data_IF_004050458006
#
_entry.id   IF_004050458006
#
_cell.length_a   1.000
_cell.length_b   1.000
_cell.length_c   1.000
_cell.angle_alpha   90.00
_cell.angle_beta   90.00
_cell.angle_gamma   90.00
#
_symmetry.space_group_name_H-M   'P 1'
#
loop_
_entity.id
_entity.type
_entity.pdbx_description
1 polymer ?
#
# COMPACT_ATOMS: atom_id res chain seq x y z
N UNK A 1 -48.79 -65.04 76.49
CA UNK A 1 -47.08 -64.96 76.84
C UNK A 1 -46.52 -63.82 76.25
N UNK A 2 -45.71 -62.37 77.00
CA UNK A 2 -45.07 -61.45 76.28
C UNK A 2 -43.85 -61.85 75.86
N UNK A 3 -43.42 -61.29 74.77
CA UNK A 3 -41.90 -61.09 74.46
C UNK A 3 -41.33 -60.18 73.39
N UNK A 4 -41.36 -58.86 73.87
CA UNK A 4 -40.05 -57.59 72.96
C UNK A 4 -39.02 -58.43 73.09
N UNK A 5 -38.36 -58.10 72.40
CA UNK A 5 -36.64 -57.92 72.28
C UNK A 5 -36.40 -57.13 71.35
N UNK A 6 -34.89 -56.06 71.59
CA UNK A 6 -34.76 -55.35 70.99
C UNK A 6 -32.90 -55.78 70.49
N UNK A 7 -32.93 -55.63 69.21
CA UNK A 7 -31.47 -55.35 68.92
C UNK A 7 -30.52 -57.00 68.67
N UNK A 8 -30.38 -57.41 67.61
CA UNK A 8 -28.37 -57.00 67.06
C UNK A 8 -28.49 -57.30 65.43
N UNK A 9 -27.83 -57.04 64.81
CA UNK A 9 -27.31 -56.84 63.53
C UNK A 9 -27.10 -58.20 62.97
N UNK A 10 -27.07 -58.43 61.64
CA UNK A 10 -26.10 -59.24 60.54
C UNK A 10 -26.57 -59.77 59.41
N UNK A 11 -26.53 -58.95 57.99
CA UNK A 11 -26.26 -59.77 56.77
C UNK A 11 -27.30 -59.69 56.31
N UNK A 12 -27.46 -59.02 55.31
CA UNK A 12 -27.03 -58.68 53.53
C UNK A 12 -27.78 -57.18 52.99
N UNK A 13 -26.16 -56.50 52.26
CA UNK A 13 -26.50 -55.70 51.32
C UNK A 13 -26.44 -55.95 50.01
N UNK A 14 -28.24 -56.22 49.70
CA UNK A 14 -28.11 -56.83 48.17
C UNK A 14 -29.11 -55.56 47.45
N UNK A 15 -29.07 -54.55 47.07
CA UNK A 15 -29.81 -53.36 46.61
C UNK A 15 -29.42 -52.33 46.56
N UNK A 16 -28.36 -52.22 45.95
CA UNK A 16 -27.88 -50.82 45.32
C UNK A 16 -27.64 -50.54 43.90
N UNK A 17 -27.91 -50.76 43.08
CA UNK A 17 -27.59 -50.91 41.86
C UNK A 17 -27.35 -49.01 41.29
N UNK A 18 -25.88 -49.85 41.58
CA UNK A 18 -24.91 -48.09 40.87
C UNK A 18 -25.26 -47.46 39.94
N UNK A 19 -26.02 -46.48 39.41
CA UNK A 19 -26.14 -46.42 37.83
C UNK A 19 -25.19 -45.62 37.92
N UNK A 20 -24.06 -45.73 37.45
CA UNK A 20 -22.63 -45.16 37.06
C UNK A 20 -23.08 -44.27 35.88
N UNK A 21 -23.98 -43.23 35.95
CA UNK A 21 -24.08 -42.25 35.24
C UNK A 21 -22.86 -41.68 34.43
N UNK A 22 -22.41 -42.01 32.83
CA UNK A 22 -21.84 -41.33 32.16
C UNK A 22 -22.06 -40.16 32.11
N UNK A 23 -20.92 -39.02 32.84
CA UNK A 23 -21.27 -37.62 32.02
C UNK A 23 -20.51 -37.66 31.27
N UNK A 24 -21.09 -37.21 30.02
CA UNK A 24 -20.62 -36.47 28.99
C UNK A 24 -20.34 -34.76 29.56
N UNK A 25 -18.90 -34.36 29.28
CA UNK A 25 -18.58 -33.13 29.14
C UNK A 25 -19.65 -32.18 27.98
N UNK A 26 -19.83 -31.22 28.36
CA UNK A 26 -20.66 -30.19 27.29
C UNK A 26 -19.38 -30.17 26.06
N UNK A 27 -19.85 -29.81 25.43
CA UNK A 27 -18.39 -29.37 24.53
C UNK A 27 -18.23 -28.01 24.52
N UNK A 28 -16.98 -27.68 24.89
CA UNK A 28 -16.24 -26.38 24.94
C UNK A 28 -16.90 -25.42 23.73
N UNK A 29 -17.95 -24.85 23.75
CA UNK A 29 -18.46 -23.98 22.92
C UNK A 29 -17.31 -22.60 22.88
N UNK A 30 -16.84 -21.95 21.78
CA UNK A 30 -15.59 -20.95 21.57
C UNK A 30 -16.85 -20.16 21.38
N UNK A 31 -17.04 -18.65 22.06
CA UNK A 31 -17.88 -17.82 21.70
C UNK A 31 -17.06 -16.55 21.34
N UNK A 32 -17.77 -15.97 20.43
CA UNK A 32 -17.50 -14.61 19.58
C UNK A 32 -17.98 -13.30 20.03
N UNK A 33 -16.87 -12.60 20.56
CA UNK A 33 -17.82 -10.88 21.04
C UNK A 33 -16.56 -10.06 20.28
N UNK A 34 -17.38 -8.96 19.79
CA UNK A 34 -16.33 -8.12 19.09
C UNK A 34 -17.50 -6.60 19.50
N UNK A 35 -16.73 -5.38 20.05
CA UNK A 35 -17.16 -4.29 20.97
C UNK A 35 -18.64 -4.72 21.91
N UNK A 36 -18.20 -5.65 22.63
CA UNK A 36 -19.58 -6.47 23.68
C UNK A 36 -20.39 -6.62 23.03
N UNK A 37 -21.14 -6.99 21.77
CA UNK A 37 -21.82 -7.35 20.99
C UNK A 37 -21.29 -9.22 20.61
N UNK A 38 -22.25 -9.99 21.09
CA UNK A 38 -22.42 -11.54 20.51
C UNK A 38 -22.48 -11.65 18.71
N UNK A 39 -21.39 -12.39 18.40
CA UNK A 39 -21.38 -12.25 16.79
C UNK A 39 -22.14 -13.80 16.34
N UNK A 40 -22.89 -13.67 15.59
CA UNK A 40 -23.72 -14.86 15.64
C UNK A 40 -22.45 -15.12 13.60
N UNK A 41 -21.70 -16.71 13.74
CA UNK A 41 -21.59 -17.19 12.45
C UNK A 41 -22.10 -18.72 12.24
N UNK A 42 -22.52 -19.08 11.21
CA UNK A 42 -22.67 -19.71 10.04
C UNK A 42 -21.78 -21.08 10.38
N UNK A 43 -20.91 -20.73 11.23
CA UNK A 43 -19.79 -21.68 11.35
C UNK A 43 -19.23 -21.14 12.55
N UNK A 44 -19.13 -22.10 13.02
CA UNK A 44 -19.22 -22.14 14.90
C UNK A 44 -17.56 -21.88 14.90
N UNK A 45 -16.41 -21.32 15.93
CA UNK A 45 -14.87 -21.43 15.81
C UNK A 45 -15.01 -22.44 16.28
N UNK A 46 -13.29 -23.09 16.00
CA UNK A 46 -12.94 -24.05 16.19
C UNK A 46 -11.39 -24.28 16.73
N UNK A 47 -11.10 -24.94 17.33
CA UNK A 47 -10.01 -25.22 18.14
C UNK A 47 -9.30 -26.44 17.34
N UNK A 48 -8.63 -25.88 16.64
CA UNK A 48 -7.53 -27.20 15.73
C UNK A 48 -5.99 -27.14 16.25
N UNK A 49 -5.08 -28.07 16.50
CA UNK A 49 -3.57 -28.11 17.17
C UNK A 49 -3.45 -27.25 17.99
N UNK A 50 -4.09 -26.87 19.06
CA UNK A 50 -4.28 -25.91 20.14
C UNK A 50 -4.47 -24.62 19.81
N UNK A 51 -5.10 -23.99 18.70
CA UNK A 51 -5.14 -22.75 18.18
C UNK A 51 -6.53 -22.66 17.51
N UNK A 52 -7.01 -21.73 18.20
CA UNK A 52 -8.85 -21.39 18.20
C UNK A 52 -8.63 -20.31 16.31
N UNK A 53 -9.34 -21.46 15.21
CA UNK A 53 -9.80 -20.91 14.29
C UNK A 53 -11.22 -20.02 13.99
N UNK A 54 -11.33 -19.21 13.60
CA UNK A 54 -12.82 -17.98 13.66
C UNK A 54 -12.76 -18.00 12.44
N UNK A 55 -14.03 -17.69 12.17
CA UNK A 55 -15.10 -17.76 10.75
C UNK A 55 -13.91 -16.12 10.09
N UNK A 56 -13.18 -16.15 9.13
CA UNK A 56 -12.85 -14.64 9.00
C UNK A 56 -13.78 -13.65 8.49
N UNK A 57 -15.25 -13.86 7.52
CA UNK A 57 -15.95 -13.29 6.98
C UNK A 57 -16.70 -12.44 8.26
N UNK A 58 -16.82 -13.63 9.43
CA UNK A 58 -18.07 -13.14 10.23
C UNK A 58 -17.04 -12.30 11.65
N UNK A 59 -16.11 -11.92 11.23
CA UNK A 59 -14.93 -11.03 12.21
C UNK A 59 -15.09 -10.29 11.36
N UNK A 60 -14.48 -9.87 10.48
CA UNK A 60 -14.38 -8.90 9.45
C UNK A 60 -15.34 -7.93 9.50
N UNK A 61 -16.75 -8.41 9.26
CA UNK A 61 -17.99 -7.92 9.18
C UNK A 61 -18.30 -7.33 10.47
N UNK A 62 -18.04 -8.05 11.05
CA UNK A 62 -18.29 -7.43 12.80
C UNK A 62 -17.43 -5.80 13.35
N UNK A 63 -15.91 -6.05 12.43
CA UNK A 63 -15.31 -5.28 12.40
C UNK A 63 -15.48 -3.90 11.40
N UNK A 64 -16.82 -4.04 11.14
CA UNK A 64 -17.62 -2.89 10.18
C UNK A 64 -16.57 -3.10 8.73
N UNK A 65 -15.89 -3.96 8.34
CA UNK A 65 -16.08 -4.68 7.10
C UNK A 65 -16.78 -5.15 6.07
N UNK A 66 -17.15 -5.11 4.51
CA UNK A 66 -17.50 -5.33 3.76
C UNK A 66 -16.60 -6.46 3.18
N UNK A 67 -17.22 -7.82 3.33
CA UNK A 67 -16.94 -9.19 2.51
C UNK A 67 -17.51 -9.44 1.32
N UNK A 68 -16.24 -9.56 0.37
CA UNK A 68 -17.16 -10.62 -1.02
C UNK A 68 -16.01 -10.99 -2.08
N UNK A 69 -16.92 -11.82 -2.61
CA UNK A 69 -15.58 -12.71 -3.54
C UNK A 69 -15.68 -11.55 -5.04
N UNK A 70 -14.01 -11.75 -5.49
CA UNK A 70 -13.78 -11.02 -6.69
C UNK A 70 -13.86 -12.42 -7.52
N UNK A 71 -14.89 -12.12 -8.87
CA UNK A 71 -14.63 -13.58 -9.78
C UNK A 71 -13.60 -13.09 -10.68
N UNK A 72 -13.20 -11.83 -10.97
CA UNK A 72 -12.17 -11.27 -11.80
C UNK A 72 -10.39 -12.08 -11.69
N UNK A 73 -10.31 -11.73 -10.19
CA UNK A 73 -9.04 -12.11 -9.93
C UNK A 73 -9.08 -13.64 -9.13
N UNK A 74 -10.61 -14.23 -8.49
CA UNK A 74 -10.72 -15.29 -8.06
C UNK A 74 -9.65 -15.00 -6.52
N UNK A 75 -10.16 -14.10 -5.57
CA UNK A 75 -9.73 -13.85 -4.79
C UNK A 75 -10.98 -12.67 -3.38
N UNK A 76 -11.01 -12.79 -2.25
CA UNK A 76 -11.89 -12.58 -1.51
C UNK A 76 -11.28 -11.07 -0.86
N UNK A 77 -12.10 -10.59 -1.20
CA UNK A 77 -11.60 -8.96 -1.10
C UNK A 77 -12.21 -8.74 0.19
N UNK A 78 -11.80 -7.55 1.64
CA UNK A 78 -12.26 -7.59 2.66
C UNK A 78 -12.03 -5.73 2.20
N UNK A 79 -13.06 -4.77 2.62
CA UNK A 79 -12.86 -3.76 2.58
C UNK A 79 -13.46 -3.24 3.74
N UNK A 80 -12.74 -2.25 4.05
CA UNK A 80 -13.31 -1.53 5.26
C UNK A 80 -13.50 0.15 5.27
N UNK A 81 -14.91 0.67 5.12
CA UNK A 81 -14.70 2.01 4.55
C UNK A 81 -14.36 3.10 5.48
N UNK A 82 -14.34 2.79 6.86
CA UNK A 82 -13.67 3.84 7.67
C UNK A 82 -12.47 3.96 7.82
N UNK A 83 -11.81 2.65 7.76
CA UNK A 83 -10.49 2.31 7.42
C UNK A 83 -9.79 3.21 6.16
N UNK A 84 -10.51 2.86 5.09
CA UNK A 84 -10.27 3.78 3.72
C UNK A 84 -10.52 5.33 3.98
N UNK A 85 -11.19 5.93 4.80
CA UNK A 85 -11.39 7.03 4.72
C UNK A 85 -10.60 8.13 5.88
N UNK A 86 -9.79 7.19 6.82
CA UNK A 86 -8.45 7.36 8.01
C UNK A 86 -7.86 7.62 7.17
N UNK A 87 -7.26 6.37 6.14
CA UNK A 87 -6.37 6.76 5.14
C UNK A 87 -6.20 7.92 4.62
N UNK A 88 -7.99 7.83 3.70
CA UNK A 88 -7.59 8.82 2.67
C UNK A 88 -7.71 10.21 3.75
N UNK A 89 -8.16 10.37 4.76
CA UNK A 89 -7.76 12.10 5.71
C UNK A 89 -6.35 12.01 6.08
N UNK A 90 -5.49 11.15 6.61
CA UNK A 90 -4.19 10.72 6.45
C UNK A 90 -3.21 11.00 5.32
N UNK A 91 -4.58 11.37 4.18
CA UNK A 91 -3.28 11.73 3.01
C UNK A 91 -4.47 12.82 2.57
N UNK A 92 -5.07 13.75 3.55
CA UNK A 92 -5.27 15.01 2.93
C UNK A 92 -3.52 15.93 2.75
N UNK A 93 -3.18 15.93 1.50
CA UNK A 93 -1.99 16.35 1.36
C UNK A 93 -2.31 18.11 1.61
N UNK A 94 -1.07 18.77 2.25
CA UNK A 94 -1.14 19.86 2.47
C UNK A 94 -0.45 20.66 1.62
N UNK A 95 -0.93 22.17 1.29
CA UNK A 95 -0.02 23.13 0.44
C UNK A 95 1.79 23.16 0.63
N UNK A 96 2.27 22.79 1.92
CA UNK A 96 3.43 22.51 2.10
C UNK A 96 4.04 21.33 1.27
N UNK A 97 3.49 20.33 1.99
CA UNK A 97 3.76 18.79 1.52
C UNK A 97 3.56 18.75 -0.23
N UNK A 98 2.72 19.45 -1.08
CA UNK A 98 2.47 19.72 -2.20
C UNK A 98 3.37 20.11 -2.99
N UNK A 99 4.28 21.12 -2.11
CA UNK A 99 5.30 21.71 -2.73
C UNK A 99 6.45 21.07 -2.19
N UNK A 100 6.72 20.71 -1.87
CA UNK A 100 7.87 19.59 -1.26
C UNK A 100 7.76 18.31 -2.39
N UNK A 101 6.88 17.81 -2.86
CA UNK A 101 6.63 16.37 -3.80
C UNK A 101 6.99 17.81 -4.97
N UNK A 102 6.82 18.20 -5.37
CA UNK A 102 7.30 18.54 -6.47
C UNK A 102 8.60 19.55 -6.97
N UNK A 103 9.19 20.10 -5.62
CA UNK A 103 10.85 20.27 -5.52
C UNK A 103 11.38 18.64 -5.54
N UNK A 104 11.20 17.32 -4.65
CA UNK A 104 11.68 16.68 -5.15
C UNK A 104 11.45 16.28 -6.45
N UNK A 105 10.86 16.37 -6.91
CA UNK A 105 10.06 15.78 -8.57
C UNK A 105 11.43 16.67 -9.26
N UNK A 106 11.89 18.21 -9.13
CA UNK A 106 12.55 18.53 -9.96
C UNK A 106 13.97 18.00 -9.65
N UNK A 107 14.25 17.66 -8.41
CA UNK A 107 15.45 17.10 -7.94
C UNK A 107 15.96 15.75 -8.90
N UNK A 108 14.43 14.60 -8.29
CA UNK A 108 14.99 13.46 -9.16
C UNK A 108 15.04 13.39 -11.17
N UNK A 109 14.22 14.80 -11.32
CA UNK A 109 14.12 15.10 -13.11
C UNK A 109 15.60 15.65 -13.22
N UNK A 110 16.80 16.06 -12.66
CA UNK A 110 17.84 16.49 -12.79
C UNK A 110 18.74 15.22 -12.65
N UNK A 111 18.09 14.78 -11.57
CA UNK A 111 19.14 13.19 -11.10
C UNK A 111 19.37 12.51 -12.60
N UNK A 112 18.06 11.87 -13.10
CA UNK A 112 18.02 11.65 -14.41
C UNK A 112 18.62 11.92 -15.33
N UNK A 113 18.58 13.36 -15.79
CA UNK A 113 19.17 14.01 -16.92
C UNK A 113 20.55 14.10 -16.86
N UNK A 114 21.50 13.65 -15.52
CA UNK A 114 22.68 13.65 -14.93
C UNK A 114 22.94 12.24 -15.62
N UNK A 115 22.31 11.40 -15.41
CA UNK A 115 21.88 10.01 -15.18
C UNK A 115 22.54 8.95 -14.10
N UNK A 116 21.69 9.85 -13.57
CA UNK A 116 22.16 9.20 -11.81
C UNK A 116 23.15 9.05 -10.70
N UNK A 117 23.20 9.02 -9.72
CA UNK A 117 24.07 8.77 -8.90
C UNK A 117 24.90 7.14 -9.03
N UNK A 118 25.96 7.30 -8.33
CA UNK A 118 26.97 6.04 -8.34
C UNK A 118 28.03 6.10 -9.35
N UNK A 119 28.64 4.57 -9.83
CA UNK A 119 29.12 4.25 -10.77
C UNK A 119 28.79 4.34 -12.03
N UNK A 120 29.32 5.07 -13.02
CA UNK A 120 29.34 5.39 -14.40
C UNK A 120 30.23 3.97 -15.14
N UNK A 121 29.99 3.13 -14.83
CA UNK A 121 31.05 2.40 -15.89
C UNK A 121 31.24 2.53 -17.26
N UNK A 122 32.34 2.59 -17.16
CA UNK A 122 33.35 2.27 -18.60
C UNK A 122 33.41 3.10 -19.94
N UNK A 123 33.09 5.13 -19.34
CA UNK A 123 33.08 5.52 -20.43
C UNK A 123 31.91 5.07 -21.52
N UNK A 124 31.74 6.58 -22.29
CA UNK A 124 31.35 6.59 -23.32
C UNK A 124 31.21 6.05 -24.55
N UNK A 125 30.37 5.76 -25.80
CA UNK A 125 30.18 4.83 -26.73
C UNK A 125 29.21 5.37 -27.31
N UNK A 126 29.89 4.86 -28.70
CA UNK A 126 28.27 5.54 -30.06
C UNK A 126 27.33 4.59 -30.32
N UNK A 127 25.78 5.15 -29.74
CA UNK A 127 25.03 4.47 -30.71
C UNK A 127 24.50 6.16 -32.08
N UNK A 128 24.28 4.90 -33.04
CA UNK A 128 24.05 5.91 -34.15
C UNK A 128 24.45 7.26 -34.45
N UNK A 129 25.60 7.11 -34.47
CA UNK A 129 26.37 8.84 -34.85
C UNK A 129 26.31 9.74 -33.00
N UNK A 130 25.86 9.35 -31.99
CA UNK A 130 25.90 9.96 -30.49
C UNK A 130 26.47 9.62 -29.76
N UNK A 131 26.98 10.13 -28.67
CA UNK A 131 27.89 9.88 -27.97
C UNK A 131 27.15 9.46 -26.63
N UNK A 132 27.03 8.20 -25.78
CA UNK A 132 26.16 7.54 -24.93
C UNK A 132 27.09 7.44 -23.72
N UNK A 133 26.58 7.52 -22.31
CA UNK A 133 26.94 7.24 -21.30
C UNK A 133 26.01 5.97 -20.63
N UNK A 134 26.68 4.90 -19.74
CA UNK A 134 25.82 4.39 -19.17
C UNK A 134 25.34 4.85 -18.08
N UNK A 135 24.16 4.62 -17.87
CA UNK A 135 22.87 5.21 -16.31
C UNK A 135 23.66 4.67 -14.87
N UNK A 136 23.96 5.87 -14.21
CA UNK A 136 24.66 5.20 -12.79
C UNK A 136 23.47 4.00 -11.91
N UNK A 137 23.98 3.49 -11.26
CA UNK A 137 23.61 2.00 -10.65
C UNK A 137 21.86 1.97 -9.85
N UNK A 138 21.58 3.24 -9.57
CA UNK A 138 20.39 3.63 -9.14
C UNK A 138 19.40 3.74 -10.50
N UNK A 139 19.94 3.61 -11.49
CA UNK A 139 18.86 4.08 -12.66
C UNK A 139 19.52 3.17 -13.87
N UNK A 140 20.06 2.21 -13.89
CA UNK A 140 20.93 1.29 -14.98
C UNK A 140 20.28 0.00 -15.67
N UNK A 141 18.58 0.37 -15.33
CA UNK A 141 17.95 -1.34 -15.16
C UNK A 141 16.44 0.18 -15.66
N UNK A 142 15.66 -0.66 -16.40
CA UNK A 142 14.22 -0.15 -16.79
C UNK A 142 13.50 -0.55 -15.26
N UNK A 143 13.51 -1.18 -14.48
CA UNK A 143 12.68 -1.60 -13.09
C UNK A 143 13.36 -0.48 -12.56
N UNK A 144 14.19 -0.61 -12.32
CA UNK A 144 14.79 0.49 -11.17
C UNK A 144 14.78 2.33 -11.65
N UNK A 145 14.40 2.19 -13.17
CA UNK A 145 14.45 3.77 -13.56
C UNK A 145 12.78 3.86 -13.75
N UNK A 146 12.09 2.95 -13.57
CA UNK A 146 10.26 3.52 -13.61
C UNK A 146 9.96 3.39 -12.27
N UNK A 147 10.56 2.50 -10.86
CA UNK A 147 10.86 2.68 -9.86
C UNK A 147 10.80 4.16 -9.18
N UNK A 148 11.75 4.82 -9.44
CA UNK A 148 12.47 5.56 -9.29
C UNK A 148 11.42 7.06 -9.64
N UNK A 149 11.18 7.01 -10.96
CA UNK A 149 10.07 7.70 -11.30
C UNK A 149 8.61 7.74 -10.26
N UNK A 150 7.96 6.61 -10.11
CA UNK A 150 7.45 5.93 -9.55
C UNK A 150 7.25 6.40 -7.86
N UNK A 151 7.71 6.71 -7.56
CA UNK A 151 8.44 7.51 -6.07
C UNK A 151 7.45 8.92 -5.93
N UNK A 152 7.38 9.63 -7.22
CA UNK A 152 6.86 11.04 -6.80
C UNK A 152 5.75 11.48 -7.98
N UNK A 153 5.54 10.57 -9.14
CA UNK A 153 4.70 10.14 -10.19
C UNK A 153 3.76 9.39 -9.95
N UNK A 154 2.53 9.48 -10.91
CA UNK A 154 1.36 8.44 -10.30
C UNK A 154 2.45 7.36 -12.00
N UNK A 155 1.69 5.93 -12.08
CA UNK A 155 2.58 4.70 -12.83
C UNK A 155 1.95 4.99 -14.07
N UNK A 156 1.20 5.55 -14.76
CA UNK A 156 0.97 5.90 -16.17
C UNK A 156 1.68 6.90 -16.33
N UNK A 157 2.07 8.07 -15.61
CA UNK A 157 3.14 9.40 -16.07
C UNK A 157 4.23 8.65 -15.94
N UNK A 158 4.74 7.42 -15.45
CA UNK A 158 6.22 7.39 -14.91
C UNK A 158 6.07 6.60 -16.64
N UNK A 159 4.93 5.17 -16.79
CA UNK A 159 5.48 4.69 -18.01
C UNK A 159 5.04 5.66 -19.37
N UNK A 160 4.36 6.57 -19.68
CA UNK A 160 4.43 7.15 -20.86
C UNK A 160 5.63 8.31 -20.88
N UNK A 161 6.27 8.57 -19.50
CA UNK A 161 7.56 9.17 -20.25
C UNK A 161 8.90 7.90 -20.53
N UNK A 162 8.71 6.65 -19.64
CA UNK A 162 9.67 5.78 -20.13
C UNK A 162 9.32 5.63 -21.69
N UNK A 163 8.42 5.44 -22.31
CA UNK A 163 7.92 4.93 -23.85
C UNK A 163 8.57 6.65 -24.29
N UNK A 164 8.28 7.71 -23.93
CA UNK A 164 8.91 9.00 -24.60
C UNK A 164 10.31 8.74 -25.08
N UNK A 165 10.53 8.46 -23.80
CA UNK A 165 12.52 8.51 -23.82
C UNK A 165 12.98 7.26 -24.62
N UNK A 166 11.88 6.08 -25.09
CA UNK A 166 12.98 5.16 -25.58
C UNK A 166 12.44 5.69 -27.02
N UNK A 167 11.44 5.78 -27.39
CA UNK A 167 11.36 6.06 -28.55
C UNK A 167 11.93 7.20 -29.39
N UNK A 168 12.18 8.38 -28.54
CA UNK A 168 13.50 9.40 -29.03
C UNK A 168 14.48 9.35 -28.80
N UNK A 169 15.48 8.28 -28.60
CA UNK A 169 16.78 7.34 -27.92
C UNK A 169 16.98 8.12 -27.00
N UNK A 170 16.73 9.17 -25.98
CA UNK A 170 17.18 9.77 -25.41
C UNK A 170 17.76 8.74 -23.92
N UNK A 171 16.62 7.23 -23.93
CA UNK A 171 17.10 6.05 -23.36
C UNK A 171 17.41 4.78 -24.14
N UNK A 172 18.38 4.19 -24.11
CA UNK A 172 18.57 2.69 -24.91
C UNK A 172 18.83 1.76 -23.67
N UNK A 173 18.29 0.70 -23.93
CA UNK A 173 19.11 -0.72 -23.60
C UNK A 173 19.73 -1.47 -24.15
N UNK A 174 20.77 -1.76 -23.46
CA UNK A 174 21.77 -2.72 -24.21
C UNK A 174 22.40 -3.98 -23.22
N UNK A 175 21.98 -4.67 -23.58
CA UNK A 175 22.22 -6.17 -22.52
C UNK A 175 21.61 -6.14 -21.26
N UNK A 176 20.67 -5.63 -21.16
CA UNK A 176 19.48 -5.26 -19.77
C UNK A 176 19.91 -3.70 -19.06
N UNK A 177 21.12 -3.31 -19.70
CA UNK A 177 21.55 -2.26 -18.80
C UNK A 177 20.91 -0.59 -20.15
N UNK A 178 20.77 0.37 -19.21
CA UNK A 178 20.08 1.75 -19.28
C UNK A 178 21.75 2.32 -20.19
N UNK A 179 21.78 3.29 -21.09
CA UNK A 179 22.37 4.58 -21.34
C UNK A 179 21.65 5.51 -22.12
N UNK A 180 22.32 6.63 -21.99
CA UNK A 180 21.16 7.93 -22.38
C UNK A 180 22.54 8.72 -23.02
N UNK A 181 22.06 9.74 -23.98
CA UNK A 181 22.76 10.89 -24.59
C UNK A 181 24.09 11.66 -23.83
N UNK A 182 25.05 11.68 -24.00
CA UNK A 182 25.78 12.97 -23.62
C UNK A 182 25.27 14.42 -23.39
N UNK A 183 24.78 15.40 -22.74
CA UNK A 183 23.79 16.58 -23.07
C UNK A 183 23.77 17.09 -21.81
N UNK A 184 24.37 18.64 -21.93
CA UNK A 184 24.35 19.56 -20.76
C UNK A 184 22.90 20.14 -20.76
N UNK A 185 22.56 19.57 -19.48
CA UNK A 185 20.74 20.40 -19.34
C UNK A 185 20.99 21.79 -17.88
N UNK A 186 19.86 22.81 -17.89
CA UNK A 186 19.72 22.98 -16.62
C UNK A 186 18.34 23.36 -17.02
N UNK A 187 17.96 24.08 -15.48
CA UNK A 187 16.81 24.73 -15.48
C UNK A 187 16.85 26.14 -14.29
N UNK A 188 16.48 26.92 -14.57
CA UNK A 188 16.25 28.45 -13.64
C UNK A 188 15.38 28.38 -12.78
N UNK A 189 14.23 27.50 -12.91
CA UNK A 189 13.07 27.67 -11.89
C UNK A 189 13.74 26.79 -10.40
N UNK A 190 12.76 27.42 -9.61
CA UNK A 190 13.24 27.34 -8.27
C UNK A 190 12.27 26.47 -7.57
N UNK A 191 11.78 25.22 -8.09
CA UNK A 191 10.77 24.69 -7.31
C UNK A 191 11.29 24.36 -5.77
N UNK A 192 12.33 24.12 -5.27
CA UNK A 192 12.33 24.09 -3.60
C UNK A 192 11.74 25.14 -3.23
N UNK A 193 11.71 26.82 -3.78
CA UNK A 193 11.25 27.71 -3.34
C UNK A 193 9.80 27.58 -3.64
N UNK A 194 9.24 27.24 -4.15
CA UNK A 194 7.90 27.29 -4.59
C UNK A 194 6.61 27.26 -3.73
N UNK A 195 5.56 28.11 -3.96
CA UNK A 195 4.39 28.23 -2.88
C UNK A 195 3.02 27.47 -3.68
N UNK A 196 2.51 26.17 -2.94
CA UNK A 196 1.38 26.06 -3.37
C UNK A 196 0.13 26.10 -2.88
N UNK A 197 -0.56 26.54 -3.84
CA UNK A 197 -2.02 27.11 -3.20
C UNK A 197 -3.25 25.80 -4.09
N UNK A 198 -3.74 25.56 -2.57
CA UNK A 198 -5.18 23.97 -3.11
C UNK A 198 -6.20 25.36 -4.03
N UNK A 199 -6.68 24.45 -4.68
CA UNK A 199 -7.47 24.69 -6.12
C UNK A 199 -8.76 24.12 -5.95
N UNK A 200 -8.46 22.88 -5.84
CA UNK A 200 -9.90 22.17 -6.09
C UNK A 200 -9.58 20.66 -6.14
N UNK A 201 -10.78 19.60 -5.68
CA UNK A 201 -10.78 18.45 -5.46
C UNK A 201 -11.66 17.51 -6.31
N UNK A 202 -11.42 16.58 -7.24
CA UNK A 202 -12.04 15.73 -7.53
C UNK A 202 -12.43 14.66 -8.35
N UNK A 203 -12.43 13.26 -7.72
CA UNK A 203 -12.34 11.84 -8.39
C UNK A 203 -11.20 12.11 -8.11
N UNK A 204 -10.76 11.84 -6.68
CA UNK A 204 -9.33 11.01 -6.22
C UNK A 204 -8.11 12.31 -6.30
N UNK A 205 -8.27 13.17 -7.40
CA UNK A 205 -7.57 14.39 -7.60
C UNK A 205 -7.80 15.25 -6.91
N UNK A 206 -6.45 15.82 -6.62
CA UNK A 206 -6.20 17.53 -6.31
C UNK A 206 -5.23 18.40 -7.06
N UNK A 207 -6.02 19.15 -7.14
CA UNK A 207 -5.30 20.73 -8.21
C UNK A 207 -4.59 21.37 -7.10
N UNK A 208 -3.01 22.17 -7.35
CA UNK A 208 -2.63 22.68 -6.62
C UNK A 208 -2.16 23.87 -7.88
N UNK A 209 -2.09 24.98 -7.62
CA UNK A 209 -1.42 26.14 -8.31
C UNK A 209 -0.31 26.14 -7.41
N UNK A 210 1.02 26.82 -8.29
CA UNK A 210 2.35 26.39 -7.72
C UNK A 210 2.53 28.01 -7.91
N UNK A 211 3.24 28.85 -7.26
CA UNK A 211 4.11 29.96 -7.71
C UNK A 211 5.54 29.56 -7.59
N UNK A 212 6.54 29.57 -9.00
CA UNK A 212 7.43 29.14 -8.72
C UNK A 212 8.19 30.33 -9.38
N UNK A 213 9.66 30.71 -8.36
CA UNK A 213 10.49 31.77 -8.41
C UNK A 213 11.21 31.04 -9.39
N UNK A 214 11.63 32.38 -10.87
CA UNK A 214 12.68 32.09 -11.76
C UNK A 214 13.07 33.42 -11.45
N UNK A 215 14.79 33.63 -10.94
CA UNK A 215 15.03 34.90 -10.90
C UNK A 215 14.23 36.04 -10.20
N UNK A 216 13.92 37.40 -11.21
CA UNK A 216 13.37 38.47 -10.44
C UNK A 216 11.34 38.17 -10.72
N UNK A 217 11.08 36.48 -11.35
CA UNK A 217 9.51 36.65 -11.53
C UNK A 217 9.46 35.54 -10.52
N UNK A 218 7.83 35.00 -11.43
CA UNK A 218 7.46 34.13 -10.97
C UNK A 218 6.72 33.05 -11.95
N UNK A 219 7.24 31.53 -12.50
CA UNK A 219 6.01 31.29 -12.88
C UNK A 219 4.58 30.37 -12.16
N UNK A 220 3.34 30.41 -13.23
CA UNK A 220 2.47 29.92 -11.90
C UNK A 220 2.22 28.92 -13.01
N UNK A 221 2.15 27.37 -12.33
CA UNK A 221 1.26 26.46 -13.10
C UNK A 221 0.55 25.87 -12.37
N UNK A 222 -0.79 24.76 -12.82
CA UNK A 222 -1.77 24.67 -12.13
C UNK A 222 -1.09 22.69 -12.20
N UNK A 223 -1.12 22.24 -11.05
CA UNK A 223 -0.53 20.65 -10.92
C UNK A 223 -1.67 20.00 -10.41
N UNK A 224 -1.67 18.65 -10.91
CA UNK A 224 -2.86 17.76 -10.31
C UNK A 224 -1.69 16.69 -9.59
N UNK A 225 -2.41 16.15 -8.39
CA UNK A 225 -2.18 15.45 -7.89
C UNK A 225 -2.78 14.19 -7.42
N UNK A 226 -2.42 12.99 -7.57
CA UNK A 226 -3.94 11.71 -7.33
C UNK A 226 -2.80 11.21 -6.58
N UNK A 227 -3.78 10.58 -5.70
CA UNK A 227 -3.92 9.75 -4.56
C UNK A 227 -3.60 8.50 -4.88
N UNK A 228 -2.48 7.28 -4.86
CA UNK A 228 -2.47 6.16 -5.52
C UNK A 228 -2.64 5.40 -4.41
N UNK A 229 -3.11 4.55 -4.17
CA UNK A 229 -3.36 3.35 -2.99
C UNK A 229 -2.32 2.59 -2.82
N UNK A 230 -2.18 2.22 -1.70
CA UNK A 230 -0.14 2.23 -1.21
C UNK A 230 0.91 3.17 -1.17
N UNK A 231 0.85 3.76 -2.12
CA UNK A 231 2.10 4.34 -2.90
C UNK A 231 1.93 6.35 -1.72
N UNK A 232 0.67 6.75 -1.84
CA UNK A 232 0.19 7.53 -1.53
C UNK A 232 -0.19 8.97 -2.50
N UNK A 233 0.07 10.26 -2.39
CA UNK A 233 0.35 11.76 -3.49
C UNK A 233 1.67 10.97 -4.34
N UNK A 234 1.15 11.59 -5.69
CA UNK A 234 1.68 11.57 -6.69
C UNK A 234 1.47 12.45 -7.58
N UNK A 235 2.15 13.03 -8.46
CA UNK A 235 2.53 13.95 -9.61
C UNK A 235 1.26 13.16 -10.68
N UNK A 236 0.47 13.38 -11.07
CA UNK A 236 -0.21 13.56 -12.24
C UNK A 236 -0.35 13.92 -13.32
N UNK A 237 0.76 14.68 -13.43
CA UNK A 237 1.52 15.40 -14.85
C UNK A 237 2.20 14.56 -15.43
N UNK A 238 2.82 15.15 -16.85
CA UNK A 238 3.85 14.60 -17.43
C UNK A 238 5.10 15.66 -16.86
N UNK A 239 5.76 14.35 -16.77
CA UNK A 239 7.04 14.13 -16.29
C UNK A 239 8.05 15.81 -15.91
N UNK A 240 7.99 15.78 -17.72
CA UNK A 240 8.88 16.86 -18.25
C UNK A 240 8.23 18.33 -17.56
N UNK A 241 6.22 18.08 -16.97
CA UNK A 241 5.99 19.79 -16.43
C UNK A 241 6.72 20.38 -15.13
N UNK A 242 7.97 19.20 -15.11
CA UNK A 242 8.32 20.12 -13.45
C UNK A 242 10.09 19.65 -14.09
N UNK A 243 10.76 20.58 -13.95
CA UNK A 243 12.06 20.85 -14.90
C UNK A 243 12.95 21.69 -13.91
#
# INVERSE_FOLDING_TARGET
MKMSWKSFVSGMVLGSVLFSGISYAAPKVVKLVVNGNDIHSEVAPQIIDGSTMIPARALAEALGARVFWDEDNQTVVVENEEYRRLQRKQADISERDAAGLAADAQHHFWQMIIGGGGDHQDGSFDVKGNDYRWMGTELDTKTKYIEYLELLYTPEQAQAYWKQQTENGSIVEIEGKLAQPNADGGSRMEWENAQATFIQEGNGVKTFRFSVPIEDSSEVKEIKLRFVEGKGWRIDEPVDTIR
#
